data_IF_864735971071
#
_entry.id   IF_864735971071
#
_cell.length_a   1.000
_cell.length_b   1.000
_cell.length_c   1.000
_cell.angle_alpha   90.00
_cell.angle_beta   90.00
_cell.angle_gamma   90.00
#
_symmetry.space_group_name_H-M   'P 1'
#
loop_
_entity.id
_entity.type
_entity.pdbx_description
1 polymer ?
#
# COMPACT_ATOMS: atom_id res chain seq x y z
N UNK A 1 -7.65 15.13 10.56
CA UNK A 1 -7.23 13.99 9.46
C UNK A 1 -6.90 15.03 8.59
N UNK A 2 -5.48 15.11 7.78
CA UNK A 2 -5.48 16.05 6.45
C UNK A 2 -5.98 15.27 5.55
N UNK A 3 -6.14 14.48 5.06
CA UNK A 3 -7.26 13.98 3.97
C UNK A 3 -8.57 13.00 4.29
N UNK A 4 -9.14 13.24 3.38
CA UNK A 4 -10.57 12.49 3.60
C UNK A 4 -10.68 11.35 2.91
N UNK A 5 -11.94 10.63 2.58
CA UNK A 5 -12.11 9.53 1.58
C UNK A 5 -11.07 8.07 1.83
N UNK A 6 -11.39 7.76 2.90
CA UNK A 6 -10.63 6.33 3.99
C UNK A 6 -11.09 6.08 4.83
N UNK A 7 -10.98 4.64 5.16
CA UNK A 7 -11.76 4.52 7.07
C UNK A 7 -12.84 4.94 6.75
N UNK A 8 -13.78 5.31 6.24
CA UNK A 8 -15.55 5.65 6.56
C UNK A 8 -15.81 5.25 7.80
N UNK A 9 -15.77 4.10 8.33
CA UNK A 9 -15.48 3.40 9.99
C UNK A 9 -15.16 4.42 10.90
N UNK A 10 -14.50 4.91 10.65
CA UNK A 10 -13.82 5.92 11.88
C UNK A 10 -14.36 7.33 11.61
N UNK A 11 -14.87 7.94 10.37
CA UNK A 11 -15.55 9.27 10.10
C UNK A 11 -16.95 8.47 11.05
N UNK A 12 -17.24 7.75 10.67
CA UNK A 12 -18.90 6.82 11.07
C UNK A 12 -19.05 6.97 12.58
N UNK A 13 -17.73 6.75 13.63
CA UNK A 13 -18.03 6.29 14.99
C UNK A 13 -17.74 7.62 15.34
N UNK A 14 -16.67 8.39 14.81
CA UNK A 14 -16.29 9.81 15.41
C UNK A 14 -17.20 11.13 15.20
N UNK A 15 -18.19 10.73 14.30
CA UNK A 15 -19.11 12.46 13.75
C UNK A 15 -20.48 11.71 14.91
N UNK A 16 -20.93 10.21 15.33
CA UNK A 16 -21.75 10.37 16.20
C UNK A 16 -21.37 10.28 17.84
N UNK A 17 -20.54 9.97 17.85
CA UNK A 17 -19.77 10.55 19.49
C UNK A 17 -20.37 11.99 19.59
N UNK A 18 -20.38 13.10 18.66
CA UNK A 18 -20.88 14.11 19.17
C UNK A 18 -22.41 13.79 19.92
N UNK A 19 -22.89 12.92 19.70
CA UNK A 19 -24.49 12.65 19.66
C UNK A 19 -24.84 11.94 21.29
N UNK A 20 -23.48 11.51 21.70
CA UNK A 20 -23.79 10.28 22.42
C UNK A 20 -23.15 10.88 24.20
N UNK A 21 -23.90 10.48 25.21
CA UNK A 21 -23.74 11.78 26.67
C UNK A 21 -23.34 10.78 27.49
N UNK A 22 -22.47 9.14 26.52
CA UNK A 22 -21.98 8.16 27.57
C UNK A 22 -21.34 7.42 26.57
N UNK A 23 -19.96 6.87 27.39
CA UNK A 23 -19.01 6.11 26.60
C UNK A 23 -20.14 4.74 25.11
N UNK A 24 -19.64 4.74 24.51
CA UNK A 24 -20.17 4.04 23.43
C UNK A 24 -19.63 2.54 23.36
N UNK A 25 -20.26 1.32 23.20
CA UNK A 25 -19.47 0.44 23.37
C UNK A 25 -19.39 -0.21 22.35
N UNK A 26 -18.22 0.16 21.61
CA UNK A 26 -17.57 0.36 19.80
C UNK A 26 -17.71 -1.11 19.65
N UNK A 27 -17.83 -2.04 20.22
CA UNK A 27 -17.89 -3.66 19.60
C UNK A 27 -19.09 -4.35 19.38
N UNK A 28 -20.20 -3.07 20.22
CA UNK A 28 -21.46 -3.50 19.52
C UNK A 28 -22.13 -2.90 18.50
N UNK A 29 -21.32 -1.14 18.57
CA UNK A 29 -21.22 -0.91 17.80
C UNK A 29 -20.82 -1.20 15.44
N UNK A 30 -19.40 -2.00 15.88
CA UNK A 30 -19.50 -2.42 15.01
C UNK A 30 -20.05 -3.84 14.55
N UNK A 31 -20.52 -4.05 15.48
CA UNK A 31 -21.43 -5.94 15.26
C UNK A 31 -22.72 -5.28 14.34
N UNK A 32 -23.19 -3.86 14.34
CA UNK A 32 -24.05 -3.16 13.32
C UNK A 32 -23.73 -2.45 12.56
N UNK A 33 -22.09 -2.64 12.14
CA UNK A 33 -21.71 -1.65 11.32
C UNK A 33 -21.91 -2.13 9.68
N UNK A 34 -21.59 -3.10 9.98
CA UNK A 34 -21.78 -3.86 8.30
C UNK A 34 -23.17 -3.94 7.72
N UNK A 35 -24.07 -4.23 8.77
CA UNK A 35 -25.91 -4.06 8.69
C UNK A 35 -25.85 -2.83 7.65
N UNK A 36 -25.51 -2.05 8.56
CA UNK A 36 -25.95 -0.30 8.15
C UNK A 36 -25.37 0.46 6.87
N UNK A 37 -23.97 -0.34 6.60
CA UNK A 37 -23.15 0.03 5.36
C UNK A 37 -23.73 -0.86 3.96
N UNK A 38 -24.02 -1.81 4.01
CA UNK A 38 -24.53 -3.34 2.69
C UNK A 38 -25.81 -2.74 2.94
N UNK A 39 -26.86 -2.43 3.72
CA UNK A 39 -28.20 -2.93 4.07
C UNK A 39 -29.05 -3.79 3.83
N UNK A 40 -27.84 -4.99 4.58
CA UNK A 40 -28.28 -6.20 4.60
C UNK A 40 -27.61 -7.34 5.73
N UNK A 41 -28.13 -7.80 6.76
CA UNK A 41 -27.01 -8.87 7.93
C UNK A 41 -27.08 -9.59 6.69
N UNK A 42 -25.66 -10.30 6.46
CA UNK A 42 -24.70 -11.40 6.57
C UNK A 42 -23.75 -12.09 7.44
N UNK A 43 -24.01 -12.88 8.17
CA UNK A 43 -23.06 -13.78 9.45
C UNK A 43 -21.81 -13.38 8.69
N UNK A 44 -21.43 -13.75 7.37
CA UNK A 44 -19.88 -13.57 7.68
C UNK A 44 -19.31 -11.94 7.83
N UNK A 45 -19.96 -11.03 7.31
CA UNK A 45 -19.69 -9.81 7.27
C UNK A 45 -19.69 -9.39 8.89
N UNK A 46 -20.65 -9.67 9.63
CA UNK A 46 -19.93 -9.54 10.90
C UNK A 46 -19.12 -9.88 11.29
N UNK A 47 -18.01 -11.17 11.09
CA UNK A 47 -17.85 -11.87 11.70
C UNK A 47 -16.03 -11.20 11.23
N UNK A 48 -16.23 -11.02 10.01
CA UNK A 48 -14.84 -10.02 9.21
C UNK A 48 -15.08 -8.74 9.87
N UNK A 49 -15.35 -7.64 10.00
CA UNK A 49 -15.38 -6.71 10.79
C UNK A 49 -15.19 -6.77 12.19
N UNK A 50 -15.50 -8.02 12.97
CA UNK A 50 -15.10 -8.03 14.07
C UNK A 50 -13.38 -8.19 14.17
N UNK A 51 -13.01 -9.04 13.05
CA UNK A 51 -11.51 -9.41 12.84
C UNK A 51 -10.87 -7.78 12.65
N UNK A 52 -11.37 -7.34 11.37
CA UNK A 52 -11.05 -5.65 11.44
C UNK A 52 -10.89 -5.23 12.51
N UNK A 53 -11.62 -4.82 13.39
CA UNK A 53 -11.96 -4.03 14.62
C UNK A 53 -11.09 -4.33 15.66
N UNK A 54 -10.13 -5.95 16.04
CA UNK A 54 -9.18 -6.43 16.76
C UNK A 54 -7.75 -6.08 16.45
N UNK A 55 -7.88 -5.89 14.66
CA UNK A 55 -6.79 -5.78 13.90
C UNK A 55 -6.41 -4.75 13.56
N UNK A 56 -6.67 -4.30 12.31
CA UNK A 56 -6.57 -2.88 11.71
C UNK A 56 -7.15 -1.71 12.37
N UNK A 57 -8.14 -2.01 12.68
CA UNK A 57 -8.99 -0.60 13.49
C UNK A 57 -8.23 -0.42 15.06
N UNK A 58 -7.29 -1.15 15.39
CA UNK A 58 -6.89 -1.71 16.83
C UNK A 58 -5.32 -1.33 17.17
N UNK A 59 -4.71 -0.38 16.67
CA UNK A 59 -3.47 0.62 16.99
C UNK A 59 -3.58 0.88 18.19
N UNK A 60 -2.77 0.58 19.21
CA UNK A 60 -2.64 0.69 20.83
C UNK A 60 -1.30 0.90 20.91
N UNK A 61 -0.24 0.89 20.52
CA UNK A 61 1.21 1.25 20.81
C UNK A 61 1.72 2.49 20.47
N UNK A 62 1.26 3.43 20.17
CA UNK A 62 1.21 5.09 20.17
C UNK A 62 2.05 5.29 19.05
N UNK A 63 2.44 4.68 17.74
CA UNK A 63 3.32 4.91 16.64
C UNK A 63 2.25 5.79 16.04
N UNK A 64 3.20 6.98 15.58
CA UNK A 64 2.69 8.42 14.54
C UNK A 64 2.39 7.55 13.01
N UNK A 65 1.50 7.21 12.74
CA UNK A 65 1.45 6.08 11.59
C UNK A 65 1.46 6.74 10.21
N UNK A 66 1.84 6.46 9.58
CA UNK A 66 1.51 6.66 7.80
C UNK A 66 2.09 5.84 6.70
N UNK A 67 1.48 5.66 5.77
CA UNK A 67 1.82 4.61 4.74
C UNK A 67 2.56 4.57 4.48
N UNK A 68 3.97 3.74 4.86
CA UNK A 68 5.57 3.41 4.19
C UNK A 68 5.25 2.32 3.32
N UNK A 69 4.43 1.87 3.11
CA UNK A 69 4.35 0.19 2.04
C UNK A 69 4.97 0.83 0.81
N UNK A 70 5.72 -0.71 0.39
CA UNK A 70 7.09 -0.16 0.09
C UNK A 70 6.76 -0.07 -1.49
N UNK A 71 5.37 -0.42 -2.23
CA UNK A 71 5.02 -0.10 -3.01
C UNK A 71 4.68 1.58 -3.30
N UNK A 72 4.45 2.20 -2.38
CA UNK A 72 4.07 3.75 -2.24
C UNK A 72 5.32 4.54 -1.58
N UNK A 73 5.76 4.00 -0.97
CA UNK A 73 7.40 4.77 -0.79
C UNK A 73 8.94 3.75 -0.50
N UNK A 74 8.97 3.64 -2.18
CA UNK A 74 10.82 2.88 -1.52
C UNK A 74 11.77 3.76 -1.38
N UNK A 75 12.55 2.63 -0.57
CA UNK A 75 13.29 2.91 0.18
C UNK A 75 14.62 4.49 -0.53
N UNK A 76 14.77 4.99 0.10
CA UNK A 76 15.99 6.18 -0.79
C UNK A 76 17.46 6.15 0.40
N UNK A 77 17.64 4.33 0.62
CA UNK A 77 18.91 4.02 0.88
C UNK A 77 19.72 3.07 0.84
N UNK A 78 20.89 3.24 0.65
CA UNK A 78 21.75 1.58 0.16
C UNK A 78 21.00 0.33 0.62
N UNK A 79 20.30 -0.67 -0.32
CA UNK A 79 20.10 -1.95 -0.11
C UNK A 79 20.96 -2.61 1.24
N UNK A 80 22.05 -2.89 1.40
CA UNK A 80 22.53 -3.44 1.95
C UNK A 80 22.47 -2.46 3.45
N UNK A 81 21.50 -1.53 3.70
CA UNK A 81 21.52 -1.37 5.00
C UNK A 81 20.15 -1.12 5.39
N UNK A 82 19.14 -2.57 4.75
CA UNK A 82 17.97 -2.09 5.26
C UNK A 82 18.14 -3.77 6.16
N UNK A 83 17.83 -3.58 7.04
CA UNK A 83 17.60 -5.14 8.06
C UNK A 83 16.44 -6.30 7.50
N UNK A 84 16.88 -7.18 7.35
CA UNK A 84 16.32 -8.41 6.81
C UNK A 84 16.26 -9.45 7.77
N UNK A 85 15.59 -10.30 7.58
CA UNK A 85 15.41 -11.42 8.74
C UNK A 85 16.47 -12.60 9.39
N UNK A 86 17.38 -12.59 7.97
CA UNK A 86 18.85 -13.24 8.18
C UNK A 86 19.50 -12.77 8.27
N UNK A 87 19.85 -10.71 8.49
CA UNK A 87 20.66 -10.07 9.42
C UNK A 87 19.82 -10.39 10.55
N UNK A 88 18.98 -10.08 11.21
CA UNK A 88 18.43 -10.68 12.50
C UNK A 88 18.85 -11.68 13.29
N UNK A 89 18.40 -12.62 12.38
CA UNK A 89 19.01 -14.34 12.75
C UNK A 89 20.59 -14.14 13.02
N UNK A 90 21.63 -13.62 12.82
CA UNK A 90 22.77 -13.61 12.31
C UNK A 90 22.98 -13.10 13.79
N UNK A 91 22.36 -11.53 13.91
CA UNK A 91 22.98 -10.83 15.16
C UNK A 91 22.19 -11.99 16.42
N UNK A 92 21.25 -12.18 16.39
CA UNK A 92 20.41 -13.50 17.23
C UNK A 92 21.63 -14.43 17.11
N UNK A 93 21.70 -15.13 16.90
CA UNK A 93 22.89 -16.16 17.04
C UNK A 93 23.92 -16.03 17.72
N UNK A 94 24.42 -14.86 17.00
CA UNK A 94 25.71 -14.44 17.93
C UNK A 94 25.47 -13.35 19.39
N UNK A 95 23.91 -13.62 20.44
CA UNK A 95 23.41 -12.74 21.47
C UNK A 95 22.84 -13.71 21.86
N UNK A 96 21.79 -14.40 21.47
CA UNK A 96 21.19 -15.01 22.58
C UNK A 96 20.06 -16.24 22.03
N UNK A 97 19.72 -17.79 22.53
CA UNK A 97 19.48 -18.43 21.66
C UNK A 97 17.59 -18.45 21.14
N UNK A 98 17.61 -19.54 19.98
CA UNK A 98 16.55 -19.31 19.39
C UNK A 98 14.94 -19.40 20.51
N UNK A 99 14.37 -18.47 20.49
CA UNK A 99 12.99 -18.06 20.65
C UNK A 99 12.56 -16.20 20.13
N UNK A 100 11.85 -16.23 19.72
CA UNK A 100 10.94 -14.84 19.03
C UNK A 100 12.10 -14.28 17.92
N UNK A 101 11.25 -14.54 16.52
CA UNK A 101 12.11 -14.16 15.73
C UNK A 101 11.60 -13.36 14.64
N UNK A 102 9.90 -13.32 14.37
CA UNK A 102 8.96 -12.28 13.64
C UNK A 102 8.60 -10.99 14.19
N UNK A 103 9.06 -10.58 15.56
CA UNK A 103 8.66 -9.62 16.29
C UNK A 103 9.54 -8.61 16.44
N UNK A 104 10.62 -8.95 16.46
CA UNK A 104 11.90 -8.43 16.94
C UNK A 104 12.45 -7.64 15.74
N UNK A 105 11.74 -7.75 13.82
CA UNK A 105 12.08 -7.00 12.92
C UNK A 105 11.54 -5.68 12.81
N UNK A 106 10.91 -5.06 13.15
CA UNK A 106 10.20 -4.34 14.19
C UNK A 106 11.18 -2.94 14.83
N UNK A 107 11.70 -3.51 15.82
CA UNK A 107 11.81 -2.80 16.66
C UNK A 107 13.28 -2.19 16.93
N UNK A 108 13.94 -2.53 16.03
CA UNK A 108 15.45 -1.80 15.97
C UNK A 108 15.67 -0.61 15.29
N UNK A 109 15.84 0.56 16.70
CA UNK A 109 15.93 1.98 16.79
C UNK A 109 17.46 2.43 15.26
N UNK A 110 17.84 1.98 15.02
CA UNK A 110 19.35 2.30 13.76
C UNK A 110 18.75 1.82 12.85
N UNK A 111 18.13 1.67 11.88
CA UNK A 111 17.75 0.98 10.70
C UNK A 111 17.54 2.50 9.95
N UNK A 112 18.20 2.49 8.46
CA UNK A 112 18.74 3.40 7.78
C UNK A 112 17.16 3.67 7.06
N UNK A 113 16.33 2.70 7.20
CA UNK A 113 15.08 2.31 6.57
C UNK A 113 14.06 2.75 7.16
N UNK A 114 13.31 3.67 6.95
CA UNK A 114 11.32 3.87 8.02
C UNK A 114 10.74 2.29 7.17
N UNK A 115 10.71 1.72 7.82
CA UNK A 115 10.22 -0.10 7.63
C UNK A 115 8.64 0.49 8.00
N UNK A 116 7.59 0.00 6.85
CA UNK A 116 6.39 -0.01 7.13
C UNK A 116 5.60 -0.45 8.23
N UNK A 117 4.90 0.22 9.47
CA UNK A 117 4.10 0.02 10.25
C UNK A 117 3.15 -0.89 10.43
N UNK A 118 3.50 -2.09 11.05
CA UNK A 118 2.30 -3.54 11.38
C UNK A 118 2.29 -4.05 12.64
N UNK A 119 0.81 -3.50 13.05
CA UNK A 119 0.63 -3.57 14.55
C UNK A 119 -0.59 -5.08 14.74
N UNK A 120 -0.15 -5.49 13.34
CA UNK A 120 -1.76 -6.85 13.42
C UNK A 120 -0.99 -7.84 12.24
N UNK A 121 -1.98 -8.54 12.90
CA UNK A 121 -1.45 -10.06 11.96
C UNK A 121 -1.83 -10.01 10.36
N UNK A 122 -1.01 -10.28 9.71
CA UNK A 122 -1.83 -10.16 8.01
C UNK A 122 -2.87 -11.33 7.93
N UNK A 123 -2.50 -12.48 8.82
CA UNK A 123 -3.18 -13.94 8.25
C UNK A 123 -4.74 -13.80 9.31
N UNK A 124 -4.84 -13.06 9.99
CA UNK A 124 -5.74 -12.40 10.27
C UNK A 124 -6.94 -11.47 9.27
N UNK A 125 -6.49 -10.50 8.77
CA UNK A 125 -6.22 -10.01 7.35
C UNK A 125 -6.89 -10.58 6.44
N UNK A 126 -5.74 -11.72 6.20
CA UNK A 126 -6.38 -12.88 5.19
C UNK A 126 -7.66 -13.05 5.34
N UNK A 127 -7.83 -13.66 6.64
CA UNK A 127 -8.64 -14.53 6.66
C UNK A 127 -10.54 -13.33 6.87
N UNK A 128 -10.25 -12.20 7.07
CA UNK A 128 -11.34 -11.29 6.94
C UNK A 128 -11.48 -11.16 5.88
N UNK A 129 -10.41 -10.85 4.72
CA UNK A 129 -10.92 -10.94 3.01
C UNK A 129 -11.22 -11.84 2.46
N UNK A 130 -11.08 -13.43 2.73
CA UNK A 130 -11.93 -14.52 2.59
C UNK A 130 -12.95 -14.61 2.98
N UNK A 131 -13.71 -13.97 4.27
CA UNK A 131 -15.23 -13.80 4.34
C UNK A 131 -15.67 -12.28 3.78
N UNK A 132 -15.30 -11.69 3.24
CA UNK A 132 -15.77 -10.61 2.06
C UNK A 132 -16.04 -11.47 0.98
N UNK A 133 -14.80 -12.33 0.50
CA UNK A 133 -15.12 -13.14 -0.98
C UNK A 133 -16.39 -13.71 -0.78
N UNK A 134 -16.42 -14.53 0.32
CA UNK A 134 -17.71 -15.46 0.70
C UNK A 134 -18.93 -14.95 0.61
N UNK A 135 -18.92 -13.70 1.11
CA UNK A 135 -20.06 -12.39 1.13
C UNK A 135 -20.86 -12.12 -0.61
N UNK A 136 -19.48 -12.12 -1.30
CA UNK A 136 -19.84 -11.45 -2.58
C UNK A 136 -20.51 -11.59 -3.09
N UNK A 137 -21.39 -13.16 -3.53
CA UNK A 137 -22.92 -12.99 -4.07
C UNK A 137 -24.05 -12.38 -3.61
N UNK A 138 -24.12 -12.31 -2.04
CA UNK A 138 -25.21 -11.71 -1.74
C UNK A 138 -24.81 -10.21 -1.31
N UNK A 139 -24.01 -9.39 -1.50
CA UNK A 139 -23.36 -8.32 -1.13
C UNK A 139 -22.72 -7.64 -2.78
N UNK A 140 -22.49 -7.97 -3.45
CA UNK A 140 -21.62 -7.26 -4.89
C UNK A 140 -22.67 -6.20 -5.82
N UNK A 141 -23.84 -6.22 -5.44
CA UNK A 141 -24.75 -4.59 -5.68
C UNK A 141 -24.67 -3.63 -4.88
N UNK A 142 -23.85 -3.83 -3.92
CA UNK A 142 -23.96 -2.85 -2.91
C UNK A 142 -22.48 -2.03 -3.59
N UNK A 143 -22.50 -0.67 -3.27
CA UNK A 143 -20.72 -0.14 -3.66
C UNK A 143 -20.15 0.10 -2.42
N UNK A 144 -20.88 0.37 -1.40
CA UNK A 144 -20.20 0.17 -0.50
C UNK A 144 -19.65 -0.84 0.32
N UNK A 145 -19.72 -2.09 -0.20
CA UNK A 145 -19.47 -3.18 -0.20
C UNK A 145 -18.06 -3.99 -1.11
N UNK A 146 -18.29 -3.16 -2.36
CA UNK A 146 -17.24 -3.07 -3.26
C UNK A 146 -16.08 -2.52 -3.17
N UNK A 147 -16.36 -1.26 -2.38
CA UNK A 147 -15.33 -0.64 -1.75
C UNK A 147 -14.61 -1.02 -0.61
N UNK A 148 -14.79 -1.57 0.57
CA UNK A 148 -14.68 -2.40 1.18
C UNK A 148 -13.78 -3.36 0.59
N UNK A 149 -14.48 -3.88 -0.03
CA UNK A 149 -13.56 -5.53 -0.29
C UNK A 149 -12.37 -5.21 -1.22
N UNK A 150 -12.27 -3.87 -2.24
CA UNK A 150 -11.28 -3.55 -2.72
C UNK A 150 -10.17 -2.92 -1.82
N UNK A 151 -10.65 -2.05 -0.47
CA UNK A 151 -9.44 -1.88 0.19
C UNK A 151 -8.79 -2.56 0.96
N UNK A 152 -9.89 -4.11 1.36
CA UNK A 152 -8.92 -5.19 2.07
C UNK A 152 -8.47 -5.48 0.96
N UNK A 153 -8.31 -6.02 0.00
CA UNK A 153 -7.80 -6.51 -0.92
C UNK A 153 -6.20 -6.00 -1.33
N UNK A 154 -6.08 -4.67 -1.41
CA UNK A 154 -5.66 -4.14 -1.34
C UNK A 154 -4.60 -4.04 -0.37
N UNK A 155 -5.23 -4.02 0.61
CA UNK A 155 -4.45 -4.01 2.22
C UNK A 155 -3.97 -4.27 2.29
N UNK A 156 -4.16 -6.28 2.22
CA UNK A 156 -3.62 -7.79 2.30
C UNK A 156 -2.17 -7.60 1.14
N UNK A 157 -2.74 -7.06 0.11
CA UNK A 157 -1.80 -7.37 -1.14
C UNK A 157 -0.64 -6.02 -0.77
N UNK A 158 -0.72 -5.13 -0.47
CA UNK A 158 -0.11 -3.85 0.21
C UNK A 158 0.81 -4.67 1.21
N UNK A 159 1.05 -5.46 1.93
CA UNK A 159 1.71 -6.02 3.15
C UNK A 159 2.30 -7.66 2.22
N UNK A 160 1.75 -7.60 1.88
CA UNK A 160 1.92 -9.16 0.87
C UNK A 160 3.81 -8.37 0.10
N UNK A 161 3.45 -7.24 -0.59
CA UNK A 161 4.32 -6.81 -1.28
C UNK A 161 5.09 -6.63 -0.22
N UNK A 162 5.24 -5.74 0.60
CA UNK A 162 6.25 -5.28 1.71
C UNK A 162 7.09 -6.65 1.99
N UNK A 163 6.65 -7.86 2.12
CA UNK A 163 7.14 -9.35 2.33
C UNK A 163 8.34 -9.42 1.23
N UNK A 164 7.55 -9.72 -0.29
CA UNK A 164 8.28 -9.76 -1.09
C UNK A 164 9.37 -8.68 -1.99
N UNK A 165 9.43 -7.62 -1.32
CA UNK A 165 10.29 -6.26 -1.49
C UNK A 165 11.58 -6.79 -0.67
N UNK A 166 11.55 -7.30 0.63
CA UNK A 166 12.54 -8.03 1.62
C UNK A 166 13.11 -9.15 1.45
N UNK A 167 12.14 -9.70 0.70
CA UNK A 167 13.30 -11.24 0.34
C UNK A 167 13.64 -10.78 -1.05
N UNK A 168 13.68 -10.07 -2.14
CA UNK A 168 14.32 -9.54 -3.24
C UNK A 168 15.50 -8.57 -2.74
N UNK A 169 15.76 -7.75 -1.62
CA UNK A 169 17.02 -7.50 -0.42
C UNK A 169 17.33 -8.39 0.18
N UNK A 170 17.31 -9.69 0.46
CA UNK A 170 17.73 -10.53 1.30
C UNK A 170 18.51 -11.25 0.23
N UNK A 171 17.73 -11.80 -0.82
CA UNK A 171 18.35 -12.36 -2.49
C UNK A 171 19.88 -11.35 -3.09
N UNK A 172 19.11 -9.98 -2.98
CA UNK A 172 20.49 -9.47 -3.21
C UNK A 172 21.62 -9.39 -2.28
N UNK A 173 21.68 -9.32 -1.28
CA UNK A 173 22.93 -9.51 -0.29
C UNK A 173 23.41 -10.78 0.09
N UNK A 174 22.78 -11.43 -0.76
CA UNK A 174 23.46 -13.13 -0.98
C UNK A 174 23.98 -13.62 -2.62
N UNK A 175 23.85 -12.43 -3.08
CA UNK A 175 24.40 -11.86 -4.24
C UNK A 175 23.64 -12.72 -5.35
N UNK A 176 22.29 -13.61 -5.02
CA UNK A 176 21.46 -14.08 -6.13
C UNK A 176 20.97 -13.89 -7.01
N UNK A 177 21.55 -13.25 -8.06
CA UNK A 177 21.15 -12.77 -9.01
C UNK A 177 19.94 -13.43 -9.82
N UNK A 178 19.74 -14.19 -9.82
CA UNK A 178 18.16 -15.03 -10.25
C UNK A 178 16.99 -14.86 -9.67
N UNK A 179 17.03 -14.96 -8.10
CA UNK A 179 16.44 -14.75 -7.18
C UNK A 179 15.78 -13.55 -6.83
N UNK A 180 16.80 -12.39 -7.08
CA UNK A 180 16.68 -11.11 -7.83
C UNK A 180 15.52 -10.88 -8.42
N UNK A 181 16.04 -11.55 -9.86
CA UNK A 181 15.27 -10.66 -11.01
C UNK A 181 13.55 -11.55 -10.58
N UNK A 182 13.70 -12.81 -10.16
CA UNK A 182 12.09 -13.36 -10.49
C UNK A 182 11.55 -12.77 -9.04
N UNK A 183 11.82 -12.69 -8.14
CA UNK A 183 11.17 -11.34 -7.15
C UNK A 183 11.00 -10.51 -7.52
N UNK A 184 11.66 -9.69 -8.11
CA UNK A 184 11.31 -7.87 -8.95
C UNK A 184 10.05 -8.41 -10.17
N UNK A 185 10.21 -9.25 -10.55
CA UNK A 185 9.36 -9.93 -11.99
C UNK A 185 8.07 -9.86 -10.66
N UNK A 186 7.53 -10.61 -10.28
CA UNK A 186 6.77 -10.81 -8.93
C UNK A 186 6.03 -9.78 -8.37
N UNK A 187 7.48 -8.80 -8.20
CA UNK A 187 6.76 -7.49 -7.23
C UNK A 187 6.34 -6.51 -8.45
N UNK A 188 6.75 -6.67 -9.48
CA UNK A 188 6.38 -5.55 -10.57
C UNK A 188 4.38 -6.30 -11.27
N UNK A 189 4.37 -7.33 -11.51
CA UNK A 189 3.37 -8.11 -11.74
C UNK A 189 2.51 -7.76 -10.64
N UNK A 190 2.79 -7.76 -9.36
CA UNK A 190 1.67 -7.37 -8.51
C UNK A 190 1.50 -6.12 -8.49
N UNK A 191 2.48 -5.30 -8.82
CA UNK A 191 2.09 -3.73 -8.91
C UNK A 191 0.63 -3.25 -10.06
N UNK A 192 1.15 -3.93 -11.06
CA UNK A 192 -0.05 -3.95 -12.23
C UNK A 192 -1.45 -4.62 -11.58
N UNK A 193 -1.34 -5.76 -11.36
CA UNK A 193 -2.62 -6.54 -10.55
C UNK A 193 -3.17 -5.64 -9.36
N UNK A 194 -2.75 -4.46 -8.42
CA UNK A 194 -3.31 -3.88 -7.83
C UNK A 194 -3.85 -2.70 -8.62
N UNK A 195 -2.92 -1.79 -9.40
CA UNK A 195 -3.92 -1.29 -10.10
C UNK A 195 -5.38 -1.13 -11.13
N UNK A 196 -5.08 -2.33 -11.55
CA UNK A 196 -6.16 -3.10 -12.10
C UNK A 196 -7.30 -3.46 -10.94
N UNK A 197 -7.17 -3.83 -10.05
CA UNK A 197 -7.82 -4.11 -8.83
C UNK A 197 -8.50 -2.43 -8.10
N UNK A 198 -7.31 -1.72 -7.98
CA UNK A 198 -8.45 -0.31 -8.13
C UNK A 198 -9.14 0.33 -9.00
N UNK A 199 -8.41 0.10 -10.36
CA UNK A 199 -9.51 0.46 -11.46
C UNK A 199 -10.89 -0.14 -11.64
N UNK A 200 -11.26 -0.97 -10.06
CA UNK A 200 -12.61 -1.53 -10.08
C UNK A 200 -13.12 -1.10 -9.27
N UNK A 201 -13.22 0.58 -9.07
CA UNK A 201 -14.33 1.11 -8.35
C UNK A 201 -13.76 2.74 -8.52
N UNK A 202 -15.34 3.78 -8.41
CA UNK A 202 -15.01 5.20 -8.84
C UNK A 202 -13.90 5.48 -7.55
N UNK A 203 -14.20 5.10 -6.56
CA UNK A 203 -13.18 5.58 -5.52
C UNK A 203 -11.64 5.24 -5.44
N UNK A 204 -10.96 4.93 -6.28
CA UNK A 204 -9.78 4.52 -6.27
C UNK A 204 -8.85 4.75 -7.54
N UNK A 205 -9.58 5.97 -8.29
CA UNK A 205 -9.13 6.24 -9.64
C UNK A 205 -8.07 7.55 -9.52
N UNK A 206 -7.31 7.77 -10.22
CA UNK A 206 -6.59 9.21 -10.49
C UNK A 206 -7.33 9.87 -11.16
N UNK A 207 -7.59 9.25 -12.03
CA UNK A 207 -8.66 10.47 -12.91
C UNK A 207 -9.46 11.45 -12.53
N UNK A 208 -10.49 11.46 -11.52
CA UNK A 208 -11.20 12.24 -11.17
C UNK A 208 -10.36 13.26 -9.79
N UNK A 209 -9.28 13.05 -9.56
CA UNK A 209 -8.91 14.32 -8.98
C UNK A 209 -7.84 14.92 -10.09
N UNK A 210 -6.92 14.72 -11.50
CA UNK A 210 -6.86 15.40 -12.26
C UNK A 210 -7.33 16.24 -12.76
N UNK A 211 -8.78 15.42 -12.98
CA UNK A 211 -9.83 16.49 -13.82
C UNK A 211 -10.53 17.27 -12.82
N UNK A 212 -10.61 17.26 -11.71
CA UNK A 212 -10.99 18.18 -10.63
C UNK A 212 -10.41 19.17 -10.79
N UNK A 213 -8.73 19.29 -10.49
CA UNK A 213 -7.74 20.41 -10.40
C UNK A 213 -7.82 21.18 -11.89
N UNK A 214 -8.31 20.51 -12.94
CA UNK A 214 -7.92 20.95 -14.45
C UNK A 214 -9.54 21.82 -14.82
N UNK A 215 -10.37 21.91 -14.03
CA UNK A 215 -11.96 21.96 -13.77
C UNK A 215 -11.76 23.45 -13.24
N UNK A 216 -11.01 23.61 -11.92
CA UNK A 216 -11.01 24.99 -11.77
C UNK A 216 -10.11 25.98 -12.29
N UNK A 217 -9.28 25.76 -13.83
CA UNK A 217 -8.72 26.87 -14.32
C UNK A 217 -9.72 27.73 -15.16
N UNK A 218 -8.87 29.00 -15.35
CA UNK A 218 -10.01 30.03 -16.14
C UNK A 218 -8.98 29.44 -17.78
N UNK A 219 -7.85 29.49 -17.95
CA UNK A 219 -7.39 29.64 -19.19
C UNK A 219 -6.39 28.45 -19.08
N UNK A 220 -6.23 27.71 -20.45
CA UNK A 220 -4.73 26.84 -20.61
C UNK A 220 -3.81 26.77 -19.85
N UNK A 221 -3.41 27.95 -19.57
CA UNK A 221 -1.66 28.03 -18.32
C UNK A 221 -2.27 27.96 -17.09
N UNK A 222 -3.06 28.09 -16.79
CA UNK A 222 -4.04 27.58 -15.20
C UNK A 222 -4.33 26.19 -15.06
N UNK A 223 -5.05 25.29 -16.55
CA UNK A 223 -5.31 24.33 -16.65
C UNK A 223 -4.04 23.44 -16.51
N UNK A 224 -2.47 23.89 -16.88
CA UNK A 224 -1.63 22.93 -16.92
C UNK A 224 -1.02 23.01 -15.38
N UNK A 225 -0.88 24.43 -15.27
CA UNK A 225 -0.51 24.47 -13.71
C UNK A 225 -1.24 23.75 -12.49
N UNK A 226 -2.49 23.68 -12.43
CA UNK A 226 -3.49 22.90 -12.23
C UNK A 226 -3.23 21.46 -11.84
N UNK A 227 -3.49 20.61 -13.05
CA UNK A 227 -2.80 19.35 -13.12
C UNK A 227 -1.19 19.40 -12.60
N UNK A 228 -0.20 20.18 -12.82
CA UNK A 228 0.98 19.86 -12.23
C UNK A 228 1.07 20.20 -10.69
N UNK A 229 0.23 20.50 -10.05
CA UNK A 229 0.13 20.98 -8.90
C UNK A 229 -0.86 19.41 -8.39
N UNK A 230 -1.68 18.93 -9.04
CA UNK A 230 -2.56 17.77 -8.16
C UNK A 230 -1.55 16.79 -8.33
N UNK A 231 -0.88 16.69 -9.21
CA UNK A 231 0.44 15.71 -9.62
C UNK A 231 1.07 15.21 -9.08
N UNK A 232 1.77 17.10 -8.72
CA UNK A 232 3.13 17.17 -7.49
C UNK A 232 2.38 17.16 -6.11
N UNK A 233 1.68 17.27 -5.89
CA UNK A 233 0.86 16.86 -4.01
C UNK A 233 1.02 16.04 -4.02
N UNK A 234 0.58 14.96 -4.66
CA UNK A 234 0.64 13.11 -4.39
C UNK A 234 1.90 12.68 -4.43
N UNK A 235 2.93 13.29 -5.05
CA UNK A 235 4.43 12.63 -5.23
C UNK A 235 5.64 13.33 -4.70
N UNK A 236 6.00 13.79 -5.68
CA UNK A 236 7.11 15.22 -5.33
C UNK A 236 6.92 16.30 -4.15
N UNK A 237 5.43 16.64 -3.92
CA UNK A 237 5.07 17.55 -3.04
C UNK A 237 5.78 18.94 -3.10
N UNK A 238 6.82 19.08 -3.33
CA UNK A 238 7.84 20.44 -3.60
C UNK A 238 9.15 20.01 -4.64
N UNK A 239 9.96 21.84 -4.58
CA UNK A 239 11.22 21.28 -5.12
C UNK A 239 12.08 20.26 -4.30
N UNK A 240 12.92 19.74 -5.87
CA UNK A 240 13.73 18.83 -6.05
C UNK A 240 15.22 19.01 -6.44
N UNK A 241 16.09 18.61 -6.33
CA UNK A 241 17.00 18.69 -7.62
C UNK A 241 17.72 17.29 -7.97
N UNK A 242 18.53 17.36 -8.79
CA UNK A 242 18.81 16.17 -9.97
C UNK A 242 19.37 15.05 -8.95
N UNK A 243 19.58 14.86 -7.51
CA UNK A 243 20.36 14.16 -6.63
C UNK A 243 19.29 14.11 -5.42
N UNK A 244 18.45 14.93 -4.98
CA UNK A 244 17.98 15.06 -3.89
C UNK A 244 16.76 15.45 -4.33
N UNK A 245 15.68 14.55 -3.58
CA UNK A 245 13.90 14.35 -3.24
C UNK A 245 13.84 15.39 -1.94
N UNK A 246 12.42 15.98 -2.77
CA UNK A 246 12.00 16.75 -1.32
C UNK A 246 11.72 15.80 -0.01
N UNK A 247 11.81 16.53 0.97
CA UNK A 247 11.67 16.32 2.22
C UNK A 247 9.85 15.47 2.54
N UNK A 248 9.26 15.66 1.76
CA UNK A 248 7.86 15.33 1.83
C UNK A 248 7.67 14.93 0.58
N UNK A 249 8.39 14.64 -0.28
CA UNK A 249 8.69 12.90 -1.23
C UNK A 249 7.07 12.06 -0.59
N UNK A 250 6.42 11.83 -1.27
CA UNK A 250 5.44 10.70 -1.01
C UNK A 250 4.72 10.84 0.16
N UNK A 251 4.68 12.27 0.26
CA UNK A 251 3.68 12.40 1.54
C UNK A 251 2.29 12.37 1.45
N UNK A 252 2.18 13.02 0.33
CA UNK A 252 0.85 12.78 -0.10
C UNK A 252 -0.09 11.23 -0.82
N UNK A 253 1.01 10.44 -0.75
CA UNK A 253 1.22 9.26 -1.78
C UNK A 253 -0.76 8.38 -1.54
N UNK A 254 -0.76 7.82 -2.54
CA UNK A 254 -2.61 7.05 -2.64
C UNK A 254 -2.28 5.67 -3.40
N UNK A 255 -2.87 5.21 -3.02
CA UNK A 255 -2.91 3.80 -3.84
C UNK A 255 -4.37 4.02 -4.83
N UNK A 256 -4.36 4.80 -5.82
CA UNK A 256 -4.89 5.18 -6.97
C UNK A 256 -4.65 4.26 -8.21
N UNK A 257 -5.88 3.31 -9.01
CA UNK A 257 -5.23 3.29 -10.22
C UNK A 257 -5.28 4.58 -11.43
N UNK A 258 -4.12 3.93 -12.45
CA UNK A 258 -3.71 4.98 -12.97
C UNK A 258 -2.08 5.46 -12.45
N UNK A 259 -2.28 5.55 -10.79
CA UNK A 259 -1.23 6.41 -9.96
C UNK A 259 0.34 5.15 -9.97
N UNK A 260 -0.80 4.03 -9.45
CA UNK A 260 0.33 2.73 -9.43
C UNK A 260 0.95 2.44 -10.13
N UNK A 261 0.15 2.13 -11.79
CA UNK A 261 1.01 2.46 -12.98
C UNK A 261 2.04 2.86 -13.68
N UNK A 262 1.53 4.25 -13.72
CA UNK A 262 1.71 4.87 -14.65
C UNK A 262 3.50 5.69 -13.58
N UNK A 263 3.28 5.98 -12.25
CA UNK A 263 4.61 6.52 -11.58
C UNK A 263 5.05 5.44 -10.63
N UNK A 264 4.19 4.72 -9.66
CA UNK A 264 5.12 3.73 -8.49
C UNK A 264 5.76 2.39 -9.26
N UNK A 265 5.05 1.70 -10.25
CA UNK A 265 5.29 0.61 -11.07
C UNK A 265 6.88 0.94 -11.74
N UNK A 266 6.95 2.18 -12.51
CA UNK A 266 7.95 2.98 -13.00
C UNK A 266 9.09 3.10 -12.41
N UNK A 267 8.83 3.42 -11.26
CA UNK A 267 10.03 3.65 -9.96
C UNK A 267 10.67 2.46 -8.92
N UNK A 268 9.71 1.95 -9.25
CA UNK A 268 10.11 0.28 -8.56
C UNK A 268 10.89 -0.82 -9.06
N UNK A 269 10.45 -0.52 -10.85
CA UNK A 269 11.60 -1.50 -11.96
C UNK A 269 12.40 -0.36 -12.09
N UNK A 270 12.84 1.15 -11.85
CA UNK A 270 14.31 1.56 -11.84
C UNK A 270 15.11 0.90 -10.31
N UNK A 271 14.49 0.88 -9.41
CA UNK A 271 15.16 0.21 -8.14
C UNK A 271 15.68 -1.08 -8.30
N UNK A 272 14.80 -1.96 -8.89
CA UNK A 272 15.29 -3.62 -9.42
C UNK A 272 16.41 -3.62 -10.56
N UNK A 273 16.06 -2.76 -11.29
CA UNK A 273 16.77 -2.34 -12.70
C UNK A 273 18.39 -2.35 -11.66
N UNK A 274 18.95 -1.69 -10.74
CA UNK A 274 19.80 -0.99 -9.93
C UNK A 274 20.55 -2.33 -9.18
N UNK A 275 19.82 -2.36 -8.55
CA UNK A 275 19.81 -4.62 -8.14
C UNK A 275 20.48 -4.98 -8.93
N UNK A 276 20.22 -5.08 -9.78
CA UNK A 276 20.55 -6.19 -10.79
C UNK A 276 21.99 -5.83 -11.61
N UNK A 277 21.70 -4.62 -12.04
CA UNK A 277 22.75 -4.13 -12.78
C UNK A 277 24.12 -4.35 -11.68
N UNK A 278 23.30 -4.04 -10.39
CA UNK A 278 24.75 -3.97 -9.00
C UNK A 278 25.87 -5.60 -9.08
N UNK A 279 24.54 -6.32 -9.20
CA UNK A 279 24.91 -7.43 -9.10
C UNK A 279 25.61 -8.04 -10.49
N UNK A 280 25.24 -7.85 -11.79
CA UNK A 280 25.91 -8.34 -12.64
C UNK A 280 27.01 -7.67 -13.30
N UNK A 281 27.46 -6.37 -12.61
CA UNK A 281 28.60 -5.57 -12.77
C UNK A 281 29.90 -6.19 -11.92
N UNK A 282 29.32 -6.50 -10.44
CA UNK A 282 29.93 -6.75 -9.19
C UNK A 282 30.41 -5.20 -8.83
N UNK A 283 29.81 -4.02 -8.74
CA UNK A 283 30.10 -2.72 -8.39
C UNK A 283 28.36 -2.72 -7.67
N UNK A 284 28.82 -2.19 -6.52
CA UNK A 284 27.69 -1.76 -5.35
C UNK A 284 26.73 -1.27 -5.61
N UNK A 285 25.54 -1.06 -5.53
CA UNK A 285 24.13 0.28 -5.49
C UNK A 285 25.05 1.56 -5.84
N UNK A 286 24.80 2.09 -7.16
CA UNK A 286 25.05 3.31 -7.70
C UNK A 286 23.72 4.17 -6.99
N UNK A 287 23.60 4.18 -5.33
CA UNK A 287 22.69 5.03 -5.23
C UNK A 287 22.50 7.13 -5.88
N UNK A 288 23.44 7.23 -6.18
CA UNK A 288 23.74 8.35 -6.83
C UNK A 288 22.81 8.28 -8.08
N UNK A 289 23.19 7.63 -9.07
CA UNK A 289 22.68 7.25 -10.48
C UNK A 289 21.25 6.72 -10.27
N UNK A 290 20.71 5.90 -9.30
CA UNK A 290 19.56 5.61 -9.24
C UNK A 290 18.22 6.75 -8.94
N UNK A 291 18.77 7.46 -7.91
CA UNK A 291 18.64 8.82 -7.06
C UNK A 291 18.04 9.57 -8.48
N UNK A 292 19.13 10.10 -9.47
CA UNK A 292 18.90 11.03 -10.83
C UNK A 292 17.76 10.02 -11.61
N UNK A 293 17.82 8.85 -12.08
CA UNK A 293 17.06 8.46 -12.85
C UNK A 293 15.38 8.60 -11.95
N UNK A 294 15.49 8.50 -11.07
CA UNK A 294 13.64 8.08 -10.16
C UNK A 294 13.19 9.66 -10.09
N UNK A 295 14.45 10.79 -9.57
CA UNK A 295 13.60 11.76 -9.86
C UNK A 295 13.70 12.59 -11.29
N UNK A 296 13.90 11.75 -12.08
CA UNK A 296 14.04 12.21 -13.17
C UNK A 296 12.51 12.16 -13.74
N UNK A 297 12.58 10.67 -13.27
CA UNK A 297 10.84 10.32 -13.69
C UNK A 297 9.83 10.65 -13.02
N UNK A 298 9.79 11.04 -12.29
CA UNK A 298 8.68 11.83 -11.16
C UNK A 298 8.78 12.91 -11.75
N UNK A 299 9.71 13.88 -12.20
CA UNK A 299 9.49 15.14 -13.04
C UNK A 299 8.70 15.15 -13.86
N UNK A 300 9.60 14.00 -14.68
CA UNK A 300 8.54 13.99 -15.77
C UNK A 300 7.41 13.72 -15.88
N UNK A 301 7.11 12.90 -14.78
CA UNK A 301 5.42 12.36 -14.96
C UNK A 301 4.35 14.09 -14.10
N UNK A 302 5.14 14.49 -13.33
CA UNK A 302 4.21 15.61 -13.16
C UNK A 302 3.76 16.42 -13.92
N UNK A 303 4.95 16.68 -15.39
CA UNK A 303 5.04 17.41 -16.19
C UNK A 303 3.91 16.75 -17.08
N UNK A 304 3.74 15.74 -17.42
CA UNK A 304 2.96 14.85 -18.00
C UNK A 304 1.30 15.63 -18.47
N UNK A 305 1.00 15.53 -18.99
CA UNK A 305 -0.86 15.68 -19.53
C UNK A 305 -1.81 14.37 -19.72
N UNK A 306 -1.08 12.82 -19.14
CA UNK A 306 -0.96 11.73 -19.61
C UNK A 306 -3.14 11.96 -18.84
N UNK A 307 -4.14 11.25 -20.08
CA UNK A 307 -5.25 11.17 -19.22
C UNK A 307 -5.59 10.22 -18.61
N UNK A 308 -6.06 10.15 -17.50
CA UNK A 308 -6.39 8.76 -16.69
C UNK A 308 -8.33 8.45 -16.59
N UNK A 309 -9.03 7.23 -17.33
CA UNK A 309 -10.14 6.71 -16.65
C UNK A 309 -10.79 7.97 -15.09
N UNK A 310 -11.94 8.37 -15.45
CA UNK A 310 -12.68 9.09 -14.40
C UNK A 310 -13.96 8.02 -13.86
N UNK A 311 -14.16 6.98 -14.64
CA UNK A 311 -14.97 6.14 -14.37
C UNK A 311 -14.38 4.62 -14.27
N UNK A 312 -14.62 3.97 -13.15
CA UNK A 312 -14.08 2.17 -13.08
C UNK A 312 -14.59 1.55 -14.43
N UNK A 313 -13.81 0.30 -14.18
CA UNK A 313 -14.28 -0.48 -15.54
C UNK A 313 -13.98 -2.37 -14.58
N UNK A 314 -14.14 -2.52 -14.65
CA UNK A 314 -14.12 -4.53 -14.47
C UNK A 314 -15.10 -5.00 -12.82
N UNK A 315 -14.52 -6.28 -12.18
CA UNK A 315 -16.01 -6.62 -11.51
C UNK A 315 -15.12 -6.68 -9.93
N UNK A 316 -15.35 -5.96 -9.35
CA UNK A 316 -14.27 -5.45 -7.39
C UNK A 316 -14.24 -7.43 -7.03
N UNK A 317 -15.39 -7.73 -7.08
CA UNK A 317 -15.44 -9.53 -6.96
C UNK A 317 -14.73 -10.88 -7.51
N UNK A 318 -14.40 -10.46 -8.79
CA UNK A 318 -13.86 -11.09 -9.50
C UNK A 318 -12.58 -10.81 -9.86
N UNK A 319 -12.11 -9.84 -9.76
CA UNK A 319 -10.60 -9.34 -9.50
C UNK A 319 -10.07 -9.29 -8.12
N UNK A 320 -11.45 -9.42 -6.75
CA UNK A 320 -10.34 -9.32 -5.84
C UNK A 320 -10.80 -11.18 -5.56
N UNK A 321 -10.86 -11.75 -5.98
CA UNK A 321 -11.33 -13.53 -5.98
C UNK A 321 -9.73 -14.23 -6.57
N UNK A 322 -9.77 -13.56 -7.75
CA UNK A 322 -8.13 -13.90 -8.50
C UNK A 322 -6.97 -13.45 -7.85
N UNK A 323 -6.78 -12.30 -7.37
CA UNK A 323 -5.85 -11.41 -6.86
C UNK A 323 -5.70 -12.83 -5.70
N UNK A 324 -6.50 -13.34 -4.22
CA UNK A 324 -6.71 -13.89 -3.59
C UNK A 324 -6.16 -15.49 -3.58
N UNK A 325 -6.20 -15.92 -4.71
CA UNK A 325 -5.97 -16.89 -5.40
C UNK A 325 -4.27 -16.84 -5.61
N UNK A 326 -4.35 -16.01 -6.66
CA UNK A 326 -2.77 -15.69 -7.05
C UNK A 326 -1.73 -15.32 -6.48
N UNK A 327 -1.97 -14.95 -4.69
CA UNK A 327 -1.08 -14.19 -4.34
C UNK A 327 -1.37 -14.69 -2.64
N UNK A 328 -2.52 -15.08 -2.14
CA UNK A 328 -3.15 -14.91 -0.88
C UNK A 328 -3.30 -16.63 -0.06
N UNK A 329 -3.90 -17.00 -1.06
CA UNK A 329 -4.48 -18.45 -0.81
C UNK A 329 -3.46 -19.50 0.07
N UNK A 330 -2.30 -19.59 -0.49
CA UNK A 330 -1.39 -20.54 0.40
C UNK A 330 -0.67 -19.32 1.99
N UNK A 331 -1.09 -18.62 1.98
CA UNK A 331 -0.66 -18.09 3.30
C UNK A 331 -0.95 -17.89 4.19
N UNK A 332 -2.66 -18.61 4.51
CA UNK A 332 -4.00 -17.82 4.92
C UNK A 332 -4.13 -19.37 6.16
N UNK A 333 -2.75 -20.56 5.30
CA UNK A 333 -2.57 -21.81 6.05
C UNK A 333 -1.68 -22.06 7.08
N UNK A 334 -0.97 -21.43 7.19
CA UNK A 334 0.52 -21.48 7.93
C UNK A 334 0.77 -21.26 9.39
N UNK A 335 -0.56 -20.71 9.81
CA UNK A 335 -0.47 -20.53 11.41
C UNK A 335 -1.69 -21.26 11.97
N UNK A 336 -1.49 -22.44 12.41
CA UNK A 336 -1.75 -23.30 13.32
C UNK A 336 -1.14 -24.59 13.64
#
# INVERSE_FOLDING_TARGET
MEGIEQNPVMYDLMSEMAFQHSPVDVKAWIDLYSRRRYGRFVQPMQDAWNILYHTIYNCTDGAYDKNRDVIVSFPDVDPNSISTLQTVLNDVHEQYGKRYLRRAILEEPNDSYDKPHLWYSTSEVIHALKLFLESGNQLSDSSTYRYDLIDLTRQALAKYANELFLDAIEAYKLDDLHAVAHLSEKFLGLVEDLDMLLGCHDGFLLGPWIESAKELAQDEDQERQFEWNARTQITMWFDNTELEASLLRDYGNKYWSGLLRDYYGPRAAIYFKYLTESLEEGKGFDLKAWRREWIKLTNSWQSSRNVFPVKSTGNALNVSQWLFEKYLQDLGSHDH
#
